data_IF_520751307768
#
_entry.id   IF_520751307768
#
_cell.length_a   1.000
_cell.length_b   1.000
_cell.length_c   1.000
_cell.angle_alpha   90.00
_cell.angle_beta   90.00
_cell.angle_gamma   90.00
#
_symmetry.space_group_name_H-M   'P 1'
#
loop_
_entity.id
_entity.type
_entity.pdbx_description
1 polymer ?
#
# COMPACT_ATOMS: atom_id res chain seq x y z
N UNK A 1 13.89 -30.87 0.74
CA UNK A 1 13.99 -29.11 -0.60
C UNK A 1 12.32 -29.11 -0.71
N UNK A 2 11.85 -28.09 0.06
CA UNK A 2 10.58 -28.08 0.35
C UNK A 2 10.14 -26.78 -0.84
N UNK A 3 9.43 -27.11 -2.00
CA UNK A 3 9.72 -25.91 -2.80
C UNK A 3 7.91 -25.54 -2.02
N UNK A 4 7.89 -24.23 -1.52
CA UNK A 4 6.79 -23.54 -1.10
C UNK A 4 6.17 -22.83 -2.51
N UNK A 5 4.97 -23.56 -3.02
CA UNK A 5 4.41 -23.03 -4.22
C UNK A 5 3.01 -22.19 -3.38
N UNK A 6 3.43 -20.52 -3.77
CA UNK A 6 2.48 -19.83 -3.67
C UNK A 6 1.48 -20.00 -4.70
N UNK A 7 -0.02 -20.59 -4.82
CA UNK A 7 -0.57 -20.35 -5.73
C UNK A 7 -1.80 -19.45 -5.64
N UNK A 8 -1.52 -17.90 -5.99
CA UNK A 8 -2.20 -17.14 -6.26
C UNK A 8 -3.70 -16.94 -7.16
N UNK A 9 -4.46 -17.93 -6.38
CA UNK A 9 -5.81 -17.83 -7.58
C UNK A 9 -6.29 -16.50 -7.54
N UNK A 10 -6.49 -15.59 -8.76
CA UNK A 10 -7.28 -14.40 -8.86
C UNK A 10 -8.34 -15.05 -9.81
N UNK A 11 -9.80 -15.31 -9.04
CA UNK A 11 -10.69 -15.89 -9.98
C UNK A 11 -11.36 -14.68 -10.88
N UNK A 12 -10.99 -14.86 -12.15
CA UNK A 12 -11.18 -14.39 -13.74
C UNK A 12 -13.01 -14.58 -13.44
N UNK A 13 -14.12 -13.51 -13.17
CA UNK A 13 -15.25 -13.98 -13.28
C UNK A 13 -15.59 -12.74 -14.37
N UNK A 14 -15.86 -13.58 -15.60
CA UNK A 14 -16.01 -12.71 -17.07
C UNK A 14 -17.86 -12.76 -17.08
N UNK A 15 -18.35 -11.54 -17.19
CA UNK A 15 -19.61 -11.26 -17.22
C UNK A 15 -19.70 -10.63 -18.20
N UNK A 16 -19.85 -11.63 -19.60
CA UNK A 16 -20.26 -10.57 -20.49
C UNK A 16 -21.76 -9.69 -20.40
N UNK A 17 -20.74 -8.15 -21.04
CA UNK A 17 -22.33 -7.48 -21.27
C UNK A 17 -22.17 -6.42 -22.65
N UNK A 18 -22.71 -7.10 -23.77
CA UNK A 18 -22.28 -6.31 -24.63
C UNK A 18 -23.41 -4.89 -24.65
N UNK A 19 -23.30 -4.03 -24.78
CA UNK A 19 -24.11 -3.03 -25.13
C UNK A 19 -24.05 -1.60 -25.89
N UNK A 20 -23.87 -1.66 -27.34
CA UNK A 20 -24.18 -0.18 -28.49
C UNK A 20 -23.39 1.28 -27.76
N UNK A 21 -23.07 1.70 -29.21
CA UNK A 21 -22.72 3.00 -28.94
C UNK A 21 -23.62 4.11 -29.01
N UNK A 22 -23.70 5.44 -28.30
CA UNK A 22 -24.19 6.61 -28.51
C UNK A 22 -23.35 7.85 -28.23
N UNK A 23 -23.66 8.90 -29.35
CA UNK A 23 -22.35 9.68 -29.71
C UNK A 23 -22.63 10.76 -28.21
N UNK A 24 -21.49 11.56 -28.57
CA UNK A 24 -21.26 12.83 -28.22
C UNK A 24 -21.47 14.09 -26.73
N UNK A 25 -20.66 14.28 -26.15
CA UNK A 25 -21.05 15.45 -25.39
C UNK A 25 -19.37 15.83 -24.76
N UNK A 26 -18.86 16.77 -25.30
CA UNK A 26 -17.23 17.72 -24.91
C UNK A 26 -17.71 18.15 -23.63
N UNK A 27 -17.21 17.41 -22.23
CA UNK A 27 -17.28 17.98 -21.03
C UNK A 27 -15.63 17.93 -20.83
N UNK A 28 -15.39 19.38 -20.45
CA UNK A 28 -14.07 19.43 -19.94
C UNK A 28 -14.30 19.28 -18.79
N UNK A 29 -13.19 18.02 -18.51
CA UNK A 29 -13.21 17.42 -17.36
C UNK A 29 -12.01 17.88 -16.28
N UNK A 30 -12.46 19.21 -15.91
CA UNK A 30 -11.79 19.49 -14.93
C UNK A 30 -12.87 18.59 -13.70
N UNK A 31 -12.54 17.49 -13.63
CA UNK A 31 -12.59 16.33 -12.54
C UNK A 31 -11.28 17.25 -12.25
N UNK A 32 -11.65 18.31 -10.92
CA UNK A 32 -11.11 18.54 -9.88
C UNK A 32 -11.18 17.11 -8.81
N UNK A 33 -9.85 16.45 -8.86
CA UNK A 33 -10.01 15.42 -8.50
C UNK A 33 -9.76 15.70 -7.11
N UNK A 34 -10.55 15.40 -6.28
CA UNK A 34 -10.53 15.27 -5.02
C UNK A 34 -9.37 14.39 -4.61
N UNK A 35 -8.54 14.88 -4.28
CA UNK A 35 -7.18 13.92 -3.73
C UNK A 35 -7.48 13.21 -2.75
N UNK A 36 -8.30 12.18 -2.90
CA UNK A 36 -8.77 11.42 -1.62
C UNK A 36 -8.31 9.92 -1.36
N UNK A 37 -6.60 9.85 -2.69
CA UNK A 37 -5.76 8.11 -2.32
C UNK A 37 -5.35 8.42 -1.21
N UNK A 38 -5.60 7.27 -0.08
CA UNK A 38 -5.27 6.54 1.09
C UNK A 38 -4.13 5.40 0.57
N UNK A 39 -3.36 6.08 1.76
CA UNK A 39 -2.65 4.47 1.83
C UNK A 39 -2.20 4.06 3.29
N UNK A 40 -2.79 2.97 3.41
CA UNK A 40 -2.96 2.19 4.97
C UNK A 40 -2.02 1.08 4.89
N UNK A 41 -2.13 0.44 5.91
CA UNK A 41 -1.31 -1.13 6.07
C UNK A 41 -1.54 -0.87 7.68
N UNK A 42 -0.72 -2.48 7.89
CA UNK A 42 -0.36 -3.04 8.92
C UNK A 42 1.29 -3.61 8.94
N UNK A 43 2.21 -3.28 10.09
CA UNK A 43 3.56 -3.82 10.40
C UNK A 43 3.47 -5.16 11.38
N UNK A 44 4.17 -5.74 11.20
CA UNK A 44 4.37 -7.01 12.00
C UNK A 44 5.73 -7.11 12.30
N UNK A 45 5.66 -8.06 13.53
CA UNK A 45 7.47 -8.73 13.24
C UNK A 45 7.39 -10.13 12.75
N UNK A 46 8.38 -10.13 12.09
CA UNK A 46 8.24 -11.74 10.83
C UNK A 46 8.17 -12.89 11.37
N UNK A 47 8.16 -12.65 13.11
CA UNK A 47 9.20 -13.97 13.13
C UNK A 47 7.90 -14.42 14.53
N UNK A 48 7.30 -13.71 15.02
CA UNK A 48 6.28 -13.25 15.76
C UNK A 48 4.98 -13.28 15.50
N UNK A 49 4.77 -12.77 14.50
CA UNK A 49 3.67 -12.45 13.99
C UNK A 49 2.94 -10.98 14.75
N UNK A 50 3.63 -10.70 15.77
CA UNK A 50 2.91 -9.77 16.50
C UNK A 50 3.40 -8.34 15.72
N UNK A 51 2.29 -7.41 16.47
CA UNK A 51 1.92 -5.83 15.74
C UNK A 51 2.94 -4.80 16.29
N UNK A 52 3.84 -4.26 15.74
CA UNK A 52 4.65 -3.59 15.21
C UNK A 52 4.40 -2.07 16.14
N UNK A 53 4.55 -1.39 16.86
CA UNK A 53 4.38 -0.46 17.60
C UNK A 53 5.25 0.78 17.73
N UNK A 54 4.68 2.24 16.83
CA UNK A 54 6.02 3.10 16.71
C UNK A 54 6.92 3.60 15.35
N UNK A 55 6.57 2.46 14.60
CA UNK A 55 7.39 1.83 13.66
C UNK A 55 7.55 3.31 12.24
N UNK A 56 8.55 3.85 12.06
CA UNK A 56 8.53 5.34 11.16
C UNK A 56 8.41 4.45 9.89
N UNK A 57 7.20 4.87 9.28
CA UNK A 57 7.00 4.85 8.26
C UNK A 57 6.58 6.11 7.01
N UNK A 58 7.89 5.91 6.14
CA UNK A 58 8.01 7.29 5.10
C UNK A 58 7.86 6.95 4.00
N UNK A 59 6.81 7.92 3.37
CA UNK A 59 6.83 7.52 1.87
C UNK A 59 8.10 8.26 0.83
N UNK A 60 8.90 7.74 0.29
CA UNK A 60 9.95 8.11 -0.44
C UNK A 60 9.28 9.07 -1.93
N UNK A 61 9.84 10.26 -2.06
CA UNK A 61 9.49 10.82 -3.15
C UNK A 61 8.64 12.19 -2.81
N UNK A 62 7.93 12.32 -0.93
CA UNK A 62 7.42 12.93 -0.25
C UNK A 62 8.54 13.07 0.88
N UNK A 63 7.93 14.30 1.08
CA UNK A 63 8.73 14.50 3.17
C UNK A 63 7.43 14.01 4.30
N UNK A 64 6.54 13.58 3.44
CA UNK A 64 5.23 12.59 4.49
C UNK A 64 6.05 11.40 5.09
N UNK A 65 5.50 11.44 6.55
CA UNK A 65 5.78 10.36 7.32
C UNK A 65 4.82 9.81 8.01
N UNK A 66 4.59 8.68 9.07
CA UNK A 66 3.22 8.61 10.14
C UNK A 66 4.27 7.44 10.74
N UNK A 67 3.47 7.15 11.83
CA UNK A 67 4.04 5.89 13.06
C UNK A 67 2.49 4.63 12.77
N UNK A 68 3.52 3.67 13.35
CA UNK A 68 2.81 2.50 13.53
C UNK A 68 1.82 3.04 15.04
N UNK A 69 0.58 2.82 14.75
CA UNK A 69 -0.83 2.65 16.69
C UNK A 69 -0.23 0.91 16.76
N UNK A 70 -0.85 1.40 18.25
CA UNK A 70 -0.43 0.08 19.30
C UNK A 70 -1.15 -1.26 18.40
N UNK A 71 -1.91 -1.00 17.46
CA UNK A 71 -2.34 -2.53 16.21
C UNK A 71 -1.37 -2.83 15.06
N UNK A 72 -0.31 -2.18 15.40
CA UNK A 72 0.97 -1.78 14.06
C UNK A 72 -0.08 -1.56 13.09
N UNK A 73 -0.83 -0.39 12.80
CA UNK A 73 -1.56 0.54 11.64
C UNK A 73 -0.91 1.84 11.50
N UNK A 74 -1.08 1.93 10.13
CA UNK A 74 -0.12 3.39 9.97
C UNK A 74 -1.17 3.65 8.50
N UNK A 75 -1.03 5.16 8.25
CA UNK A 75 -2.03 5.49 7.30
C UNK A 75 -1.74 7.14 7.01
N UNK A 76 -1.87 7.17 5.57
CA UNK A 76 -1.54 8.15 4.76
C UNK A 76 -3.03 8.48 4.03
N UNK A 77 -2.91 9.90 4.18
CA UNK A 77 -4.48 10.25 3.48
C UNK A 77 -4.02 11.67 2.23
N UNK A 78 -4.52 11.69 0.89
CA UNK A 78 -4.83 12.56 0.34
C UNK A 78 -3.31 12.86 -0.43
N UNK A 79 -2.68 11.57 -0.15
CA UNK A 79 -1.78 11.50 -1.89
C UNK A 79 -1.87 11.44 -2.90
N UNK A 80 -0.88 12.37 -3.55
CA UNK A 80 -1.07 12.47 -4.87
C UNK A 80 -1.02 10.93 -5.98
N UNK A 81 -1.73 10.85 -6.85
CA UNK A 81 -1.26 10.11 -7.66
C UNK A 81 0.40 10.19 -8.70
N UNK A 82 0.77 8.32 -8.35
CA UNK A 82 2.44 8.76 -8.66
C UNK A 82 3.00 7.50 -8.27
N UNK A 83 4.06 7.69 -8.76
CA UNK A 83 5.10 6.35 -8.20
C UNK A 83 5.59 6.68 -6.77
N UNK A 84 6.09 5.86 -5.71
CA UNK A 84 6.44 6.08 -4.35
C UNK A 84 7.14 4.88 -4.02
N UNK A 85 7.89 5.21 -3.19
CA UNK A 85 8.54 3.35 -2.24
C UNK A 85 7.99 3.84 -0.71
N UNK A 86 7.65 3.08 -0.16
CA UNK A 86 7.39 3.32 1.26
C UNK A 86 8.49 2.46 2.13
N UNK A 87 9.01 3.22 2.94
CA UNK A 87 10.21 2.66 3.76
C UNK A 87 9.35 2.43 4.96
N UNK A 88 10.00 1.35 5.90
CA UNK A 88 9.59 1.25 7.02
C UNK A 88 10.46 0.90 8.20
N UNK A 89 11.22 1.95 9.11
CA UNK A 89 12.21 1.80 9.85
C UNK A 89 11.66 1.64 11.61
N UNK A 90 12.36 0.78 12.34
CA UNK A 90 12.54 0.49 13.43
C UNK A 90 13.67 0.71 14.23
N UNK A 91 13.98 0.67 15.28
CA UNK A 91 15.21 0.07 16.08
C UNK A 91 15.04 -1.11 16.17
N UNK A 92 16.07 -2.18 16.28
CA UNK A 92 16.44 -3.51 16.53
C UNK A 92 15.67 -4.29 14.95
N UNK A 93 15.08 -3.55 13.96
CA UNK A 93 14.58 -4.04 12.71
C UNK A 93 15.53 -4.14 11.73
N UNK A 94 15.25 -4.85 10.77
CA UNK A 94 15.91 -4.54 9.46
C UNK A 94 14.75 -3.87 9.18
N UNK A 95 14.85 -2.57 7.87
CA UNK A 95 14.62 -1.77 7.10
C UNK A 95 13.83 -2.11 5.99
N UNK A 96 12.82 -2.17 6.02
CA UNK A 96 12.16 -2.20 4.05
C UNK A 96 11.60 -1.32 3.69
N UNK A 97 11.86 -1.62 2.22
CA UNK A 97 11.32 -0.55 1.11
C UNK A 97 10.69 -1.35 0.10
N UNK A 98 9.11 -0.57 0.26
CA UNK A 98 8.19 -1.80 -1.12
C UNK A 98 7.71 0.02 -1.90
N UNK A 99 7.99 -0.93 -2.91
CA UNK A 99 7.45 0.31 -4.75
C UNK A 99 5.83 0.16 -4.19
N UNK A 100 5.20 0.89 -4.56
CA UNK A 100 4.01 1.40 -4.92
C UNK A 100 3.37 2.31 -5.47
N UNK A 101 2.56 2.36 -7.01
CA UNK A 101 1.96 2.84 -7.52
C UNK A 101 0.26 3.30 -7.65
N UNK A 102 0.58 4.42 -6.51
CA UNK A 102 -0.90 5.27 -6.05
C UNK A 102 -1.40 5.69 -7.51
N UNK A 103 -2.61 5.12 -8.27
CA UNK A 103 -3.68 5.52 -8.89
C UNK A 103 -5.19 6.70 -8.33
N UNK A 104 -5.57 7.18 -9.32
CA UNK A 104 -6.67 8.19 -8.66
C UNK A 104 -7.75 7.73 -8.01
N UNK A 105 -8.43 7.93 -7.16
CA UNK A 105 -9.28 7.45 -6.35
C UNK A 105 -9.74 6.05 -5.83
N UNK A 106 -8.30 5.62 -5.81
CA UNK A 106 -7.74 4.22 -4.80
C UNK A 106 -7.65 3.89 -3.73
N UNK A 107 -7.97 3.08 -2.85
CA UNK A 107 -7.58 2.66 -1.66
C UNK A 107 -6.23 1.34 -1.66
N UNK A 108 -5.07 1.94 -1.35
CA UNK A 108 -4.26 0.64 -1.43
C UNK A 108 -3.75 0.45 0.73
N UNK A 109 -3.83 -0.70 1.04
CA UNK A 109 -3.50 -1.12 1.86
C UNK A 109 -2.45 -2.46 1.76
N UNK A 110 -1.37 -2.14 2.80
CA UNK A 110 -0.73 -2.94 2.71
C UNK A 110 -0.11 -3.58 4.16
N UNK A 111 0.32 -5.02 3.81
CA UNK A 111 0.66 -5.90 5.10
C UNK A 111 2.42 -5.96 4.80
N UNK A 112 2.72 -5.41 5.94
CA UNK A 112 4.67 -4.94 6.13
C UNK A 112 4.97 -5.99 7.21
N UNK A 113 6.12 -7.04 6.84
CA UNK A 113 6.80 -7.56 7.90
C UNK A 113 8.13 -7.04 7.99
N UNK A 114 8.66 -7.18 8.95
CA UNK A 114 10.24 -6.77 9.28
C UNK A 114 10.53 -7.74 10.68
N UNK A 115 12.11 -7.89 9.68
CA UNK A 115 12.48 -9.17 10.18
C UNK A 115 13.16 -8.32 11.73
N UNK A 116 13.82 -8.93 12.41
CA UNK A 116 14.63 -8.69 13.79
C UNK A 116 16.24 -8.78 13.34
N UNK A 117 16.93 -7.50 13.37
CA UNK A 117 17.84 -7.81 13.31
C UNK A 117 18.49 -8.89 14.38
N UNK A 118 19.23 -9.97 14.15
CA UNK A 118 19.83 -10.95 14.84
C UNK A 118 21.55 -10.08 15.49
N UNK A 119 21.13 -10.05 16.93
CA UNK A 119 22.68 -10.23 17.47
C UNK A 119 23.19 -10.95 17.53
N UNK A 120 24.57 -11.19 17.46
CA UNK A 120 25.50 -12.55 17.29
C UNK A 120 25.84 -12.60 18.97
#
# INVERSE_FOLDING_TARGET
MKAIVIVLVLAFSTSAGLKASSDNENKRNDKSIAVNNIISGTIIDEITGEALTGVEVKLKGSTTKTYTDFDGKFHFDKIKPGNYSIEANIISYQPIIREIQVNPDEMHDLNLELAPVATE
#
